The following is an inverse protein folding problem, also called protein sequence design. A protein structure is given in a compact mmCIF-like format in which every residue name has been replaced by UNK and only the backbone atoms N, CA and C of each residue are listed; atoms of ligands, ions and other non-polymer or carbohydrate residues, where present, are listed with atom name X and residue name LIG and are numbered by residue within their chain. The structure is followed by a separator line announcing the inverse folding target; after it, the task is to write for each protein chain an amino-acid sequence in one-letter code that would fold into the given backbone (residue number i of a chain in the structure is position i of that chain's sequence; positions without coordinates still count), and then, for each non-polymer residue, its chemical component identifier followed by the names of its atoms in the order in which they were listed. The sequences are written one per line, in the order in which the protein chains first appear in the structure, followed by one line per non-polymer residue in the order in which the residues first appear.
data_IF_384737076109
#
_entry.id   IF_384737076109
#
_cell.length_a   1.000
_cell.length_b   1.000
_cell.length_c   1.000
_cell.angle_alpha   90.00
_cell.angle_beta   90.00
_cell.angle_gamma   90.00
#
_symmetry.space_group_name_H-M   'P 1'
#
loop_
_entity.id
_entity.type
_entity.pdbx_description
1 polymer ?
#
# COMPACT_ATOMS: atom_id res chain seq x y z
N UNK A 1 5.73 29.38 17.65
CA UNK A 1 6.52 28.67 17.77
C UNK A 1 6.24 27.36 17.82
N UNK A 2 5.72 26.58 16.66
CA UNK A 2 5.98 25.41 16.72
C UNK A 2 6.50 24.67 15.60
N UNK A 3 6.81 25.59 14.39
CA UNK A 3 7.94 25.61 13.31
C UNK A 3 8.99 25.34 13.87
N UNK A 4 9.67 25.88 14.71
CA UNK A 4 10.95 26.16 15.31
C UNK A 4 11.40 24.74 15.65
N UNK A 5 10.59 23.67 16.62
CA UNK A 5 10.80 22.65 16.31
C UNK A 5 11.45 21.49 15.11
N UNK A 6 10.80 21.85 14.28
CA UNK A 6 11.19 20.85 13.31
C UNK A 6 12.54 21.14 12.51
N UNK A 7 13.30 22.86 12.80
CA UNK A 7 14.65 22.74 12.43
C UNK A 7 15.54 22.54 13.35
N UNK A 8 15.11 22.51 14.21
CA UNK A 8 16.31 21.76 15.42
C UNK A 8 16.25 20.16 15.08
N UNK A 9 15.59 18.88 14.32
CA UNK A 9 15.68 17.85 14.40
C UNK A 9 16.09 17.52 12.73
N UNK A 10 16.26 18.58 12.13
CA UNK A 10 17.38 18.17 10.59
C UNK A 10 18.74 18.56 11.03
N UNK A 11 19.28 18.99 11.92
CA UNK A 11 20.86 19.48 12.05
C UNK A 11 21.34 18.32 13.03
N UNK A 12 20.70 17.32 13.11
CA UNK A 12 21.62 16.31 13.98
C UNK A 12 22.12 15.14 13.24
N UNK A 13 22.00 15.30 11.68
CA UNK A 13 22.43 14.39 10.56
C UNK A 13 24.08 14.83 9.85
N UNK A 14 24.30 15.94 10.13
CA UNK A 14 25.34 16.77 9.63
C UNK A 14 26.89 16.82 10.19
N UNK A 15 26.51 15.82 11.33
CA UNK A 15 28.37 15.41 12.32
C UNK A 15 28.80 14.39 12.07
N UNK A 16 28.45 13.12 11.15
CA UNK A 16 28.60 11.96 10.73
C UNK A 16 29.70 12.07 9.94
N UNK A 17 30.58 13.49 9.21
CA UNK A 17 31.64 13.29 8.49
C UNK A 17 32.80 14.22 8.67
N UNK A 18 33.28 13.63 9.52
CA UNK A 18 35.15 14.18 9.69
C UNK A 18 35.94 12.67 10.08
N UNK A 19 36.13 12.18 9.12
CA UNK A 19 37.54 11.35 8.76
C UNK A 19 37.82 10.87 7.50
N UNK A 20 38.36 11.83 6.92
CA UNK A 20 39.09 11.80 5.80
C UNK A 20 39.97 12.74 4.51
N UNK A 21 41.00 13.26 5.63
CA UNK A 21 41.64 14.53 5.17
C UNK A 21 42.38 13.95 3.49
N UNK A 22 42.14 14.25 2.57
CA UNK A 22 42.86 15.02 1.48
C UNK A 22 42.75 16.08 0.46
N UNK A 23 43.80 16.99 0.31
CA UNK A 23 43.99 18.49 0.38
C UNK A 23 43.89 18.48 -1.46
N UNK A 24 43.54 19.45 -1.82
CA UNK A 24 44.06 20.67 -3.27
C UNK A 24 43.19 20.21 -4.16
N UNK A 25 42.38 20.48 -5.77
CA UNK A 25 42.89 22.42 -5.65
C UNK A 25 41.71 22.86 -6.44
N UNK A 26 41.39 24.21 -6.57
CA UNK A 26 41.01 24.90 -7.04
C UNK A 26 40.14 24.84 -8.49
N UNK A 27 38.91 25.45 -8.95
CA UNK A 27 39.17 26.76 -9.95
C UNK A 27 36.84 26.88 -10.27
N UNK A 28 36.82 27.90 -10.31
CA UNK A 28 35.96 29.41 -10.74
C UNK A 28 34.83 28.42 -11.91
N UNK A 29 33.95 28.63 -11.95
CA UNK A 29 32.92 28.50 -13.04
C UNK A 29 31.54 29.08 -12.49
N UNK A 30 31.32 30.54 -12.46
CA UNK A 30 30.02 31.46 -12.75
C UNK A 30 29.05 30.39 -13.84
N UNK A 31 27.63 30.19 -13.77
CA UNK A 31 26.85 29.92 -14.45
C UNK A 31 25.33 30.10 -13.97
N UNK A 32 24.48 31.00 -14.44
CA UNK A 32 23.48 31.05 -13.82
C UNK A 32 22.48 30.07 -14.79
N UNK A 33 22.03 28.98 -13.99
CA UNK A 33 21.37 28.21 -14.71
C UNK A 33 19.71 28.61 -14.23
N UNK A 34 19.02 29.68 -14.54
CA UNK A 34 17.70 29.58 -14.60
C UNK A 34 16.19 28.47 -15.06
N UNK A 35 16.10 27.72 -13.74
CA UNK A 35 15.73 26.02 -13.85
C UNK A 35 14.16 26.98 -14.04
N UNK A 36 13.13 27.22 -15.09
CA UNK A 36 11.90 27.50 -15.21
C UNK A 36 11.72 26.01 -14.62
N UNK A 37 11.10 26.16 -13.45
CA UNK A 37 9.78 25.14 -12.77
C UNK A 37 8.70 25.13 -13.96
N UNK A 38 9.11 24.34 -14.50
CA UNK A 38 7.50 23.50 -15.75
C UNK A 38 7.44 22.38 -14.54
N UNK A 39 6.21 23.14 -13.57
CA UNK A 39 5.12 22.47 -13.17
C UNK A 39 4.24 21.40 -14.11
N UNK A 40 4.91 20.37 -14.86
CA UNK A 40 4.63 18.94 -15.70
C UNK A 40 4.51 17.78 -14.15
N UNK A 41 3.35 18.10 -13.79
CA UNK A 41 2.90 16.90 -13.22
C UNK A 41 1.19 16.87 -12.79
N UNK A 42 0.91 16.92 -14.34
CA UNK A 42 -0.52 16.08 -14.60
C UNK A 42 -0.21 14.89 -15.90
N UNK A 43 0.86 14.23 -15.22
CA UNK A 43 1.19 12.62 -15.60
C UNK A 43 0.19 11.90 -15.12
N UNK A 44 -1.88 11.86 -15.47
CA UNK A 44 -2.48 11.00 -15.28
C UNK A 44 -2.01 9.93 -16.01
N UNK A 45 -0.76 8.61 -15.25
CA UNK A 45 -0.55 7.77 -15.83
C UNK A 45 -1.85 6.79 -16.11
N UNK A 46 -2.35 6.82 -17.89
CA UNK A 46 -3.29 6.63 -18.34
C UNK A 46 -3.22 5.09 -17.99
N UNK A 47 -3.44 4.43 -17.27
CA UNK A 47 -3.38 3.01 -16.72
C UNK A 47 -4.70 2.41 -16.83
N UNK A 48 -4.87 2.08 -18.23
CA UNK A 48 -6.48 1.28 -18.57
C UNK A 48 -6.87 0.61 -17.65
N UNK A 49 -7.99 0.91 -17.14
CA UNK A 49 -8.93 0.18 -16.28
C UNK A 49 -8.60 -1.42 -16.84
N UNK A 50 -8.51 -2.06 -16.11
CA UNK A 50 -8.42 -3.73 -16.85
C UNK A 50 -10.08 -4.43 -15.80
N UNK A 51 -10.51 -3.75 -16.11
CA UNK A 51 -12.24 -4.45 -16.27
C UNK A 51 -12.50 -4.08 -14.43
N UNK A 52 -12.83 -3.13 -13.70
CA UNK A 52 -13.09 -2.71 -12.44
C UNK A 52 -14.54 -3.91 -12.06
N UNK A 53 -15.38 -3.94 -12.40
CA UNK A 53 -16.23 -4.93 -12.20
C UNK A 53 -15.76 -6.30 -11.98
N UNK A 54 -15.20 -7.19 -13.21
CA UNK A 54 -14.70 -8.17 -13.36
C UNK A 54 -13.86 -8.35 -11.77
N UNK A 55 -12.89 -7.24 -11.58
CA UNK A 55 -12.16 -7.22 -10.42
C UNK A 55 -12.64 -7.59 -9.02
N UNK A 56 -13.90 -6.88 -8.69
CA UNK A 56 -15.03 -6.55 -7.59
C UNK A 56 -15.40 -7.75 -7.41
N UNK A 57 -15.47 -8.55 -8.56
CA UNK A 57 -16.50 -10.08 -8.58
C UNK A 57 -15.50 -10.99 -7.70
N UNK A 58 -13.68 -10.53 -7.97
CA UNK A 58 -13.21 -11.64 -8.15
C UNK A 58 -12.36 -11.29 -6.19
N UNK A 59 -12.67 -10.15 -6.05
CA UNK A 59 -12.47 -9.83 -4.75
C UNK A 59 -13.33 -10.41 -3.71
N UNK A 60 -14.53 -10.10 -3.66
CA UNK A 60 -15.95 -10.12 -3.31
C UNK A 60 -15.61 -12.09 -3.47
N UNK A 61 -15.71 -13.15 -4.38
CA UNK A 61 -15.99 -14.17 -4.04
C UNK A 61 -14.76 -15.03 -2.95
N UNK A 62 -13.26 -13.56 -3.41
CA UNK A 62 -11.89 -14.30 -2.36
C UNK A 62 -12.60 -13.65 -1.17
N UNK A 63 -12.86 -12.81 -0.88
CA UNK A 63 -13.47 -12.33 0.49
C UNK A 63 -14.60 -13.71 1.33
N UNK A 64 -15.01 -14.13 0.25
CA UNK A 64 -16.05 -15.44 0.94
C UNK A 64 -14.99 -16.50 0.90
N UNK A 65 -14.11 -16.77 0.76
CA UNK A 65 -13.45 -17.76 0.88
C UNK A 65 -12.36 -17.67 1.52
N UNK A 66 -11.64 -16.50 2.17
CA UNK A 66 -10.85 -15.83 3.06
C UNK A 66 -11.73 -15.82 4.45
N UNK A 67 -13.03 -15.47 4.07
CA UNK A 67 -13.96 -15.78 6.10
C UNK A 67 -13.64 -17.20 5.99
N UNK A 68 -14.32 -17.90 5.01
CA UNK A 68 -14.19 -19.44 5.02
C UNK A 68 -13.56 -20.29 5.35
N UNK A 69 -12.01 -20.00 5.39
CA UNK A 69 -10.56 -20.82 6.03
C UNK A 69 -10.85 -20.18 7.08
N UNK A 70 -10.45 -18.71 7.03
CA UNK A 70 -9.96 -18.62 8.61
C UNK A 70 -10.90 -18.64 9.48
N UNK A 71 -12.52 -18.93 9.41
CA UNK A 71 -13.55 -19.43 10.05
C UNK A 71 -12.89 -20.76 10.41
N UNK A 72 -12.52 -21.57 9.70
CA UNK A 72 -12.10 -22.74 9.87
C UNK A 72 -10.96 -23.35 10.20
N UNK A 73 -9.88 -22.68 10.20
CA UNK A 73 -8.56 -22.51 11.45
C UNK A 73 -8.82 -22.55 12.21
N UNK A 74 -9.57 -21.16 12.85
CA UNK A 74 -9.73 -20.72 13.77
C UNK A 74 -10.46 -21.96 14.62
N UNK A 75 -11.30 -22.39 14.12
CA UNK A 75 -12.03 -23.88 15.18
C UNK A 75 -11.05 -24.75 14.91
N UNK A 76 -10.55 -25.24 14.35
CA UNK A 76 -9.27 -26.44 14.69
C UNK A 76 -7.94 -26.06 14.06
N UNK A 77 -6.56 -25.34 14.21
CA UNK A 77 -6.06 -25.37 13.82
C UNK A 77 -4.77 -26.13 13.82
N UNK A 78 -4.92 -27.38 14.13
CA UNK A 78 -4.40 -28.68 13.78
C UNK A 78 -4.94 -29.84 12.78
N UNK A 79 -5.79 -28.80 12.06
CA UNK A 79 -6.15 -30.05 11.02
C UNK A 79 -5.14 -29.19 9.40
N UNK A 80 -4.57 -30.43 9.05
CA UNK A 80 -3.43 -30.23 7.98
C UNK A 80 -4.16 -29.79 6.66
N UNK A 81 -5.40 -30.21 6.60
CA UNK A 81 -5.79 -29.31 5.13
C UNK A 81 -6.32 -28.36 5.56
N UNK A 82 -6.91 -27.61 6.61
CA UNK A 82 -7.34 -26.23 6.86
C UNK A 82 -5.97 -25.64 6.34
N UNK A 83 -4.90 -25.99 7.36
CA UNK A 83 -3.44 -25.31 7.20
C UNK A 83 -3.14 -24.95 6.34
N UNK A 84 -2.64 -26.19 5.02
CA UNK A 84 -2.95 -26.03 3.66
C UNK A 84 -3.73 -24.85 3.24
N UNK A 85 -4.72 -25.06 3.11
CA UNK A 85 -5.73 -23.98 2.73
C UNK A 85 -5.51 -22.26 3.17
N UNK A 86 -5.18 -22.33 4.60
CA UNK A 86 -4.96 -20.86 4.84
C UNK A 86 -3.91 -20.20 4.61
N UNK A 87 -2.47 -21.41 4.42
CA UNK A 87 -1.22 -20.89 3.67
C UNK A 87 -2.08 -20.79 2.51
N UNK A 88 -2.40 -21.33 2.01
CA UNK A 88 -2.52 -20.52 0.24
C UNK A 88 -3.36 -19.51 0.01
N UNK A 89 -4.17 -18.96 1.43
CA UNK A 89 -5.23 -17.58 1.48
C UNK A 89 -3.90 -16.81 1.69
N UNK A 90 -2.74 -17.05 2.67
CA UNK A 90 -1.73 -16.08 2.47
C UNK A 90 -0.63 -15.89 1.65
N UNK A 91 -0.74 -16.82 0.71
CA UNK A 91 -0.10 -16.39 -0.76
C UNK A 91 -0.92 -15.45 -1.41
N UNK A 92 -2.12 -15.77 -1.21
CA UNK A 92 -3.17 -14.93 -2.48
C UNK A 92 -3.57 -13.46 -1.69
N UNK A 93 -3.14 -12.83 -0.44
CA UNK A 93 -3.34 -12.24 0.28
C UNK A 93 -1.95 -10.91 -0.72
N UNK A 94 -1.02 -11.85 -0.63
CA UNK A 94 0.04 -11.01 -1.00
C UNK A 94 0.16 -10.84 -2.83
N UNK A 95 -0.71 -11.65 -3.51
CA UNK A 95 -1.16 -11.28 -4.65
C UNK A 95 -2.09 -9.99 -5.02
N UNK A 96 -3.08 -10.42 -4.24
CA UNK A 96 -3.99 -9.04 -4.38
C UNK A 96 -3.33 -8.28 -3.78
N UNK A 97 -2.44 -7.88 -2.66
CA UNK A 97 -1.76 -6.59 -2.33
C UNK A 97 -0.77 -6.09 -3.57
N UNK A 98 -0.25 -7.19 -4.40
CA UNK A 98 0.44 -6.44 -5.45
C UNK A 98 -0.22 -5.95 -6.48
N UNK A 99 -1.84 -7.03 -7.18
CA UNK A 99 -2.63 -6.61 -8.27
C UNK A 99 -3.25 -5.22 -8.12
N UNK A 100 -3.64 -4.69 -6.34
CA UNK A 100 -3.82 -3.42 -5.66
C UNK A 100 -3.59 -2.22 -6.68
N UNK A 101 -2.47 -2.46 -6.84
CA UNK A 101 -1.95 -1.10 -7.87
C UNK A 101 -2.26 -0.91 -9.24
N UNK A 102 -2.50 -2.12 -9.43
CA UNK A 102 -3.32 -1.96 -11.07
C UNK A 102 -5.01 -1.53 -11.02
N UNK A 103 -5.27 -2.02 -9.78
CA UNK A 103 -7.53 -1.40 -9.46
C UNK A 103 -7.67 -0.59 -8.45
N UNK A 104 -6.23 -0.08 -8.35
CA UNK A 104 -6.56 1.18 -7.04
C UNK A 104 -7.36 2.40 -7.45
N UNK A 105 -7.12 1.85 -9.13
CA UNK A 105 -8.45 3.36 -9.45
C UNK A 105 -10.05 2.81 -9.69
N UNK A 106 -9.92 1.77 -9.31
CA UNK A 106 -11.58 1.42 -9.49
C UNK A 106 -12.27 1.55 -7.58
N UNK A 107 -11.35 2.17 -7.15
CA UNK A 107 -11.89 2.18 -5.39
C UNK A 107 -11.97 4.18 -5.61
N UNK A 108 -11.70 4.73 -6.77
CA UNK A 108 -11.74 6.39 -6.68
C UNK A 108 -12.87 6.33 -7.54
N UNK A 109 -13.60 5.33 -8.43
CA UNK A 109 -14.66 5.62 -9.22
C UNK A 109 -15.71 5.34 -8.43
N UNK A 110 -16.76 6.15 -8.14
CA UNK A 110 -18.42 6.77 -7.59
C UNK A 110 -18.79 5.72 -7.68
N UNK A 111 -19.11 5.03 -9.07
CA UNK A 111 -19.82 3.92 -9.19
C UNK A 111 -19.34 2.64 -8.41
N UNK A 112 -18.35 2.29 -7.75
CA UNK A 112 -17.50 1.10 -7.58
C UNK A 112 -17.79 1.26 -5.33
N UNK A 113 -17.69 2.51 -5.19
CA UNK A 113 -17.76 2.89 -4.50
C UNK A 113 -18.78 1.90 -2.97
N UNK A 114 -20.00 1.53 -3.00
CA UNK A 114 -20.75 0.78 -2.86
C UNK A 114 -20.21 -0.75 -3.08
N UNK A 115 -19.57 -0.57 -3.83
CA UNK A 115 -19.45 -2.14 -3.66
C UNK A 115 -17.82 -2.54 -2.88
N UNK A 116 -17.62 -1.82 -2.89
CA UNK A 116 -16.11 -2.27 -1.86
C UNK A 116 -16.41 -1.86 -0.14
N UNK A 117 -17.53 -1.02 -0.39
CA UNK A 117 -18.45 -0.28 1.37
C UNK A 117 -18.32 -2.30 1.38
N UNK A 118 -19.43 -2.47 0.86
CA UNK A 118 -20.44 -3.95 0.84
C UNK A 118 -19.45 -5.23 1.52
N UNK A 119 -18.29 -5.37 0.75
CA UNK A 119 -17.21 -6.23 0.50
C UNK A 119 -15.97 -5.83 2.10
N UNK A 120 -16.26 -4.47 2.38
CA UNK A 120 -15.27 -4.11 3.75
C UNK A 120 -16.25 -4.68 4.80
N UNK A 121 -17.76 -4.10 4.90
CA UNK A 121 -18.62 -4.41 5.48
C UNK A 121 -18.67 -5.90 5.73
N UNK A 122 -18.94 -6.91 4.85
CA UNK A 122 -18.65 -8.05 4.95
C UNK A 122 -17.65 -8.99 5.74
N UNK A 123 -16.67 -8.32 4.95
CA UNK A 123 -15.27 -8.52 6.16
C UNK A 123 -15.28 -8.47 7.11
N UNK A 124 -15.69 -7.39 7.92
CA UNK A 124 -15.52 -6.41 8.87
C UNK A 124 -16.41 -7.75 10.04
N UNK A 125 -17.97 -7.41 9.38
CA UNK A 125 -19.04 -8.83 10.37
C UNK A 125 -18.59 -10.40 10.22
N UNK A 126 -17.96 -10.50 9.52
CA UNK A 126 -17.27 -12.09 9.64
C UNK A 126 -16.11 -11.80 10.58
N UNK A 127 -15.14 -10.98 10.69
CA UNK A 127 -13.96 -11.01 11.85
C UNK A 127 -14.74 -10.97 13.05
N UNK A 128 -15.72 -9.75 13.43
CA UNK A 128 -16.49 -9.76 14.26
C UNK A 128 -17.14 -11.17 14.94
N UNK A 129 -18.14 -12.14 13.98
CA UNK A 129 -18.44 -12.90 14.34
C UNK A 129 -17.42 -14.01 14.60
N UNK A 130 -16.23 -14.35 13.99
CA UNK A 130 -15.11 -14.84 14.81
C UNK A 130 -14.52 -14.17 16.40
N UNK A 131 -14.60 -13.23 16.98
CA UNK A 131 -14.28 -12.61 17.92
C UNK A 131 -12.82 -11.89 17.17
N UNK A 132 -12.72 -11.52 16.23
CA UNK A 132 -11.46 -10.82 15.65
C UNK A 132 -11.52 -9.60 15.44
N UNK A 133 -12.92 -8.93 15.06
CA UNK A 133 -13.38 -7.82 14.94
C UNK A 133 -13.28 -7.11 16.28
N UNK A 134 -12.82 -5.52 16.07
CA UNK A 134 -13.02 -4.30 16.96
C UNK A 134 -14.37 -3.84 17.65
#
# INVERSE_FOLDING_TARGET
MKNLFYLFLMLSFFLVSCGGSSEQSTDDGDDAVKTEQTDDAEGEADLAIKDCDNFLDQYDAWTDDYLKVLKAYFKDPTNIEISEDYQALTESMVTWGTDWTNYAQCASQEKYQKRFEEIADKLEKGLEEMGLGE
#
